data_IF_784161848237
#
_entry.id   IF_784161848237
#
_cell.length_a   1.000
_cell.length_b   1.000
_cell.length_c   1.000
_cell.angle_alpha   90.00
_cell.angle_beta   90.00
_cell.angle_gamma   90.00
#
_symmetry.space_group_name_H-M   'P 1'
#
loop_
_entity.id
_entity.type
_entity.pdbx_description
1 polymer ?
#
# COMPACT_ATOMS: atom_id res chain seq x y z
N UNK A 1 -6.82 6.93 -5.75
CA UNK A 1 -5.85 6.15 -5.77
C UNK A 1 -4.89 6.58 -5.29
N UNK A 2 -3.97 5.91 -4.40
CA UNK A 2 -2.61 6.51 -3.49
C UNK A 2 -1.17 5.89 -4.26
N UNK A 3 -2.10 4.36 -4.65
CA UNK A 3 -0.76 3.59 -5.29
C UNK A 3 -1.18 2.23 -5.70
N UNK A 4 -0.35 1.42 -6.26
CA UNK A 4 -0.92 0.33 -6.57
C UNK A 4 0.00 -0.79 -6.35
N UNK A 5 -0.14 -1.97 -6.41
CA UNK A 5 0.93 -3.06 -5.75
C UNK A 5 1.55 -3.85 -7.25
N UNK A 6 2.88 -3.62 -7.58
CA UNK A 6 3.75 -3.25 -8.56
C UNK A 6 4.15 -4.84 -8.47
N UNK A 7 4.04 -6.01 -7.59
CA UNK A 7 4.38 -7.17 -7.58
C UNK A 7 4.66 -7.45 -6.50
N UNK A 8 5.20 -8.86 -5.98
CA UNK A 8 6.14 -9.19 -4.75
C UNK A 8 7.13 -8.95 -4.70
N UNK A 9 7.88 -9.39 -3.05
CA UNK A 9 9.07 -8.95 -2.66
C UNK A 9 9.21 -10.52 -2.23
N UNK A 10 9.98 -11.16 -2.16
CA UNK A 10 10.78 -12.09 -1.57
C UNK A 10 9.60 -13.51 -1.48
N UNK A 11 9.43 -13.83 -0.01
CA UNK A 11 8.36 -15.21 0.62
C UNK A 11 7.29 -15.40 1.48
N UNK A 12 7.93 -14.21 2.33
CA UNK A 12 7.02 -13.91 3.63
C UNK A 12 5.70 -13.07 3.02
N UNK A 13 5.50 -13.13 1.98
CA UNK A 13 3.82 -12.00 1.79
C UNK A 13 4.23 -10.82 1.90
N UNK A 14 5.40 -10.60 1.62
CA UNK A 14 5.91 -9.13 1.71
C UNK A 14 5.35 -8.47 -0.57
N UNK A 15 5.07 -7.30 -0.04
CA UNK A 15 4.50 -6.92 -2.27
C UNK A 15 5.24 -5.06 -2.30
N UNK A 16 5.49 -5.18 -3.57
CA UNK A 16 5.77 -4.00 -4.27
C UNK A 16 4.72 -3.26 -4.23
N UNK A 17 5.14 -1.73 -4.06
CA UNK A 17 4.14 -0.75 -4.26
C UNK A 17 4.25 0.38 -4.45
N UNK A 18 3.83 0.66 -5.89
CA UNK A 18 4.26 1.71 -6.47
C UNK A 18 2.57 2.83 -6.02
N UNK A 19 3.98 4.04 -5.32
CA UNK A 19 2.97 4.71 -4.56
C UNK A 19 3.19 6.34 -5.80
N UNK A 20 1.92 6.55 -5.77
CA UNK A 20 2.02 7.95 -6.70
C UNK A 20 1.55 9.06 -5.84
N UNK A 21 2.06 8.95 -4.47
CA UNK A 21 2.19 10.25 -3.63
C UNK A 21 3.52 10.99 -3.54
N UNK A 22 3.45 12.57 -3.45
CA UNK A 22 4.62 12.92 -3.18
C UNK A 22 4.60 13.82 -1.86
N UNK A 23 5.83 12.87 -1.15
CA UNK A 23 6.50 12.02 -1.06
C UNK A 23 6.28 10.39 -1.26
N UNK A 24 6.65 9.93 -2.60
CA UNK A 24 6.25 8.15 -2.47
C UNK A 24 6.34 7.68 -1.40
N UNK A 25 6.77 7.96 -0.11
CA UNK A 25 7.05 7.15 1.06
C UNK A 25 5.88 8.19 1.93
N UNK A 26 4.93 8.98 1.60
CA UNK A 26 3.81 9.69 2.60
C UNK A 26 2.78 8.37 2.57
N UNK A 27 2.83 7.34 1.45
CA UNK A 27 1.79 6.24 1.66
C UNK A 27 2.61 5.46 2.80
N UNK A 28 3.20 5.19 3.45
CA UNK A 28 4.14 4.61 4.82
C UNK A 28 3.41 5.07 5.80
N UNK A 29 3.08 6.87 5.89
CA UNK A 29 2.74 7.10 7.18
C UNK A 29 1.02 6.79 7.59
N UNK A 30 0.29 6.06 6.77
CA UNK A 30 -0.94 5.04 6.77
C UNK A 30 -0.47 3.89 7.40
N UNK A 31 -0.81 3.71 8.76
CA UNK A 31 -1.10 1.98 9.10
C UNK A 31 -1.86 1.23 8.79
N UNK A 32 -3.12 1.59 7.84
CA UNK A 32 -4.44 0.96 7.39
C UNK A 32 -4.65 1.71 6.23
N UNK A 33 -4.74 0.45 5.17
CA UNK A 33 -4.68 0.76 3.68
C UNK A 33 -6.09 0.03 2.96
N UNK A 34 -7.10 0.71 2.04
CA UNK A 34 -7.65 0.09 0.96
C UNK A 34 -7.09 -0.79 -0.02
N UNK A 35 -7.28 -1.97 0.10
CA UNK A 35 -7.00 -2.58 -1.34
C UNK A 35 -8.20 -3.27 -2.43
N UNK A 36 -8.52 -2.99 -3.47
CA UNK A 36 -9.58 -3.60 -3.90
C UNK A 36 -8.51 -5.13 -4.67
N UNK A 37 -9.58 -6.33 -3.81
CA UNK A 37 -9.22 -7.60 -4.43
C UNK A 37 -10.34 -7.96 -5.14
N UNK A 38 -10.52 -8.81 -6.15
CA UNK A 38 -11.28 -9.30 -7.07
C UNK A 38 -12.65 -8.25 -7.16
N UNK A 39 -12.38 -6.71 -7.19
CA UNK A 39 -13.43 -5.98 -7.71
C UNK A 39 -14.20 -5.61 -5.76
N UNK A 40 -13.66 -6.13 -4.78
CA UNK A 40 -14.42 -5.71 -3.45
C UNK A 40 -13.01 -4.95 -2.47
N UNK A 41 -13.16 -3.75 -2.08
CA UNK A 41 -12.28 -3.07 -1.38
C UNK A 41 -12.73 -3.52 -0.22
N UNK A 42 -11.17 -4.15 0.36
CA UNK A 42 -10.83 -4.17 2.07
C UNK A 42 -10.01 -3.92 2.46
N UNK A 43 -10.15 -3.31 3.83
CA UNK A 43 -9.41 -3.06 4.95
C UNK A 43 -8.21 -3.56 4.70
N UNK A 44 -7.32 -3.35 5.04
CA UNK A 44 -5.89 -3.84 5.68
C UNK A 44 -4.73 -2.89 6.62
N UNK A 45 -4.75 -3.30 7.39
CA UNK A 45 -3.41 -2.61 8.92
C UNK A 45 -2.12 -3.42 7.62
N UNK A 46 -1.19 -2.66 7.69
CA UNK A 46 0.28 -2.56 7.52
C UNK A 46 0.63 -2.85 8.72
N UNK A 47 1.66 -4.32 8.64
CA UNK A 47 2.34 -4.09 9.57
C UNK A 47 3.95 -3.50 9.60
N UNK A 48 4.53 -3.69 8.73
CA UNK A 48 5.59 -3.21 8.50
C UNK A 48 5.91 -2.31 6.90
N UNK A 49 6.83 -1.64 6.92
CA UNK A 49 6.95 -0.60 5.38
C UNK A 49 8.21 0.02 5.66
N UNK A 50 8.73 -0.41 4.39
CA UNK A 50 9.66 0.29 3.77
C UNK A 50 10.19 1.06 2.36
N UNK A 51 10.69 1.99 2.31
CA UNK A 51 11.09 2.38 1.13
C UNK A 51 11.78 1.56 0.43
N UNK A 52 11.88 1.23 -0.76
CA UNK A 52 13.12 0.39 -1.87
C UNK A 52 13.36 1.09 -3.25
N UNK A 53 14.48 2.08 -2.70
CA UNK A 53 14.58 2.86 -4.32
C UNK A 53 13.83 3.60 -4.80
N UNK A 54 13.35 3.38 -5.75
CA UNK A 54 11.86 4.27 -6.50
C UNK A 54 10.55 3.81 -6.44
N UNK A 55 10.69 2.28 -5.81
CA UNK A 55 8.81 1.43 -4.96
C UNK A 55 9.02 1.57 -3.65
N UNK A 56 7.78 1.74 -2.86
CA UNK A 56 7.71 0.83 -1.70
C UNK A 56 7.82 -0.46 -1.33
N UNK A 57 7.94 -0.90 -0.04
CA UNK A 57 7.51 -2.69 -0.35
C UNK A 57 6.88 -2.59 1.42
N UNK A 58 5.67 -3.43 1.20
CA UNK A 58 5.20 -3.56 2.41
C UNK A 58 4.47 -4.71 2.82
N UNK A 59 4.57 -4.94 4.03
CA UNK A 59 4.05 -6.11 4.63
C UNK A 59 2.38 -5.87 5.32
N UNK A 60 1.77 -6.76 4.59
CA UNK A 60 0.14 -6.40 4.83
C UNK A 60 0.05 -7.71 6.33
N UNK A 61 -1.06 -7.02 7.06
CA UNK A 61 -1.17 -7.99 8.01
C UNK A 61 -2.24 -8.59 7.32
N UNK A 62 -2.00 -10.10 7.32
CA UNK A 62 -2.72 -11.39 7.41
C UNK A 62 -2.27 -11.91 5.89
N UNK A 63 -1.32 -11.27 5.13
CA UNK A 63 -0.33 -11.60 3.97
C UNK A 63 1.06 -12.36 4.81
N UNK A 64 0.96 -13.88 4.85
CA UNK A 64 2.01 -14.62 5.50
C UNK A 64 2.84 -15.26 4.19
N UNK A 65 2.23 -15.57 2.79
CA UNK A 65 2.14 -17.01 1.79
C UNK A 65 2.25 -15.85 0.40
N UNK A 66 3.36 -15.89 -0.34
CA UNK A 66 3.26 -15.61 -1.35
C UNK A 66 2.16 -15.92 -1.95
N UNK A 67 1.43 -16.94 -2.29
CA UNK A 67 0.44 -17.23 -3.14
C UNK A 67 -1.00 -16.01 -2.71
N UNK A 68 -0.93 -15.59 -1.78
CA UNK A 68 -1.94 -14.43 -1.16
C UNK A 68 -1.45 -13.23 -1.45
N UNK A 69 -0.39 -12.96 -1.49
CA UNK A 69 0.30 -11.96 -2.12
C UNK A 69 -0.08 -11.51 -3.50
N UNK A 70 0.05 -12.70 -4.46
CA UNK A 70 -0.16 -12.97 -5.57
C UNK A 70 -1.23 -12.37 -6.14
N UNK A 71 -2.40 -12.84 -5.38
CA UNK A 71 -3.56 -12.54 -5.87
C UNK A 71 -3.97 -10.81 -5.40
N UNK A 72 -3.04 -10.08 -4.92
CA UNK A 72 -2.81 -8.52 -4.58
C UNK A 72 -2.09 -8.02 -6.10
N UNK A 73 -1.19 -8.78 -6.72
CA UNK A 73 -1.13 -8.21 -8.02
C UNK A 73 -1.57 -7.56 -8.85
N UNK A 74 -1.40 -6.06 -8.83
CA UNK A 74 -1.90 -5.08 -10.04
C UNK A 74 -3.28 -5.03 -9.04
N UNK A 75 -3.66 -4.94 -7.43
CA UNK A 75 -4.32 -4.42 -6.90
C UNK A 75 -4.73 -2.76 -6.59
N UNK A 76 -5.49 -2.04 -6.55
CA UNK A 76 -5.55 -0.65 -7.02
C UNK A 76 -5.72 -0.58 -4.66
N UNK A 77 -4.49 0.76 -4.43
CA UNK A 77 -4.25 1.03 -2.76
C UNK A 77 -4.53 2.26 -3.12
N UNK A 78 -6.50 2.76 -1.99
CA UNK A 78 -6.55 3.99 -1.63
C UNK A 78 -6.49 4.10 0.09
N UNK A 79 -6.23 5.17 0.39
CA UNK A 79 -6.31 5.23 2.14
C UNK A 79 -7.67 5.77 2.04
N UNK A 80 -8.16 6.20 3.70
CA UNK A 80 -8.74 6.88 3.69
C UNK A 80 -8.37 8.75 3.58
N UNK A 81 -9.01 9.06 3.31
CA UNK A 81 -8.89 11.04 2.92
C UNK A 81 -8.71 11.49 4.75
N UNK A 82 -9.77 10.83 5.28
CA UNK A 82 -9.24 11.46 7.13
C UNK A 82 -8.50 11.00 7.43
N UNK A 83 -7.62 9.73 6.93
CA UNK A 83 -6.43 9.58 7.45
C UNK A 83 -5.07 10.41 7.27
N UNK A 84 -5.53 11.40 6.03
CA UNK A 84 -4.49 11.96 5.63
C UNK A 84 -4.11 12.63 6.83
N UNK A 85 -2.95 13.07 7.46
CA UNK A 85 -2.37 14.27 8.51
C UNK A 85 -3.20 15.41 7.96
N UNK A 86 -3.21 16.26 8.30
CA UNK A 86 -4.02 17.27 7.90
C UNK A 86 -2.48 18.21 7.75
N UNK A 87 -2.48 17.85 6.31
CA UNK A 87 -1.67 18.73 5.58
C UNK A 87 -2.01 19.83 5.43
N UNK A 88 -2.22 20.85 5.98
CA UNK A 88 -2.06 22.74 6.12
C UNK A 88 -2.79 22.95 4.98
N UNK A 89 -3.39 23.89 4.62
CA UNK A 89 -3.92 24.39 4.07
C UNK A 89 -3.21 24.39 2.20
N UNK A 90 -2.80 24.26 1.05
CA UNK A 90 -3.15 24.85 0.48
C UNK A 90 -1.64 24.62 -0.33
N UNK A 91 -1.68 23.24 -0.92
CA UNK A 91 -1.03 23.34 -2.66
C UNK A 91 -1.71 22.80 -3.68
N UNK A 92 -2.02 23.12 -4.70
CA UNK A 92 -2.28 22.43 -6.07
C UNK A 92 -1.76 22.41 -6.92
#
# INVERSE_FOLDING_TARGET
MLGRIAGLYGVKGWVKVHSFTEPREAILDYDRWQIEIDGVWQWRDITEGRRHGKTVVVHLAGVDDRDQAASWIDANIAVQRDALPATDAGQY
#
